data_IF_490992888030
#
_entry.id   IF_490992888030
#
_cell.length_a   1.000
_cell.length_b   1.000
_cell.length_c   1.000
_cell.angle_alpha   90.00
_cell.angle_beta   90.00
_cell.angle_gamma   90.00
#
_symmetry.space_group_name_H-M   'P 1'
#
loop_
_entity.id
_entity.type
_entity.pdbx_description
1 polymer ?
#
# COMPACT_ATOMS: atom_id res chain seq x y z
N UNK A 1 8.30 72.62 -36.66
CA UNK A 1 8.64 70.81 -36.70
C UNK A 1 6.74 70.69 -37.60
N UNK A 2 6.62 69.84 -38.54
CA UNK A 2 5.57 68.88 -39.15
C UNK A 2 4.13 69.74 -39.24
N UNK A 3 4.00 70.66 -40.11
CA UNK A 3 2.49 70.94 -40.49
C UNK A 3 1.52 69.64 -40.99
N UNK A 4 0.39 69.66 -40.71
CA UNK A 4 -0.73 69.37 -42.08
C UNK A 4 -1.04 67.30 -42.29
N UNK A 5 -2.00 67.27 -41.93
CA UNK A 5 -2.93 67.18 -42.55
C UNK A 5 -4.49 66.50 -42.05
N UNK A 6 -5.61 66.76 -42.83
CA UNK A 6 -7.11 66.96 -42.62
C UNK A 6 -7.73 65.69 -42.45
N UNK A 7 -8.83 64.45 -41.53
CA UNK A 7 -9.27 63.79 -41.99
C UNK A 7 -10.13 63.81 -43.44
N UNK A 8 -10.80 62.74 -43.73
CA UNK A 8 -12.34 62.34 -43.68
C UNK A 8 -12.52 61.03 -43.41
N UNK A 9 -13.89 60.84 -42.40
CA UNK A 9 -14.49 59.91 -42.20
C UNK A 9 -15.90 59.41 -43.14
N UNK A 10 -15.85 58.30 -43.97
CA UNK A 10 -17.16 57.90 -44.09
C UNK A 10 -17.20 56.04 -44.58
N UNK A 11 -18.42 55.84 -43.48
CA UNK A 11 -18.67 54.12 -43.61
C UNK A 11 -19.38 53.84 -45.06
N UNK A 12 -19.01 52.63 -45.49
CA UNK A 12 -20.32 51.72 -46.51
C UNK A 12 -20.16 50.65 -45.86
N UNK A 13 -21.69 49.78 -45.96
CA UNK A 13 -21.78 48.36 -45.81
C UNK A 13 -21.73 47.78 -47.01
N UNK A 14 -21.50 46.42 -47.19
CA UNK A 14 -22.38 45.36 -47.92
C UNK A 14 -21.65 44.07 -47.13
N UNK A 15 -22.70 42.89 -47.11
CA UNK A 15 -22.99 41.64 -47.15
C UNK A 15 -21.48 40.85 -48.08
N UNK A 16 -21.12 39.90 -47.47
CA UNK A 16 -21.76 38.72 -48.22
C UNK A 16 -21.10 37.30 -47.56
N UNK A 17 -21.45 36.06 -46.70
CA UNK A 17 -21.40 34.97 -46.49
C UNK A 17 -20.45 34.25 -46.07
N UNK A 18 -20.42 33.81 -45.26
CA UNK A 18 -20.86 31.90 -44.45
C UNK A 18 -20.29 31.48 -45.60
N UNK A 19 -19.34 30.55 -44.92
CA UNK A 19 -19.06 29.08 -45.43
C UNK A 19 -17.96 28.76 -44.74
N UNK A 20 -17.75 27.56 -43.74
CA UNK A 20 -16.41 26.64 -43.42
C UNK A 20 -16.62 26.37 -41.97
N UNK A 21 -17.84 25.77 -41.03
CA UNK A 21 -17.87 25.40 -40.31
C UNK A 21 -18.28 24.18 -39.87
N UNK A 22 -17.83 23.19 -41.48
CA UNK A 22 -17.98 22.09 -41.21
C UNK A 22 -16.46 20.77 -41.39
N UNK A 23 -15.54 21.67 -41.38
CA UNK A 23 -14.61 20.92 -41.97
C UNK A 23 -13.28 20.31 -40.61
N UNK A 24 -13.96 20.83 -39.42
CA UNK A 24 -12.94 20.72 -38.35
C UNK A 24 -13.70 19.81 -37.76
N UNK A 25 -14.36 19.35 -37.42
CA UNK A 25 -15.69 18.23 -36.50
C UNK A 25 -15.06 16.79 -37.08
N UNK A 26 -15.18 16.08 -38.50
CA UNK A 26 -14.94 14.95 -38.56
C UNK A 26 -13.52 13.98 -37.97
N UNK A 27 -12.59 15.17 -38.64
CA UNK A 27 -11.32 15.02 -37.34
C UNK A 27 -10.76 14.69 -35.91
N UNK A 28 -11.83 15.60 -35.61
CA UNK A 28 -11.51 15.82 -33.96
C UNK A 28 -12.48 14.05 -33.36
N UNK A 29 -13.48 13.74 -34.17
CA UNK A 29 -14.40 12.44 -33.87
C UNK A 29 -13.33 11.05 -34.25
N UNK A 30 -12.57 10.93 -35.37
CA UNK A 30 -11.92 10.31 -35.43
C UNK A 30 -10.57 9.66 -35.26
N UNK A 31 -10.08 10.38 -33.84
CA UNK A 31 -9.29 10.68 -32.89
C UNK A 31 -9.19 9.72 -31.55
N UNK A 32 -11.06 9.44 -31.41
CA UNK A 32 -11.84 8.90 -30.36
C UNK A 32 -12.20 7.04 -29.89
N UNK A 33 -11.07 7.00 -30.99
CA UNK A 33 -11.22 4.98 -30.49
C UNK A 33 -9.90 4.29 -30.63
N UNK A 34 -8.77 5.44 -30.32
CA UNK A 34 -7.41 4.24 -29.58
C UNK A 34 -8.84 4.05 -27.86
N UNK A 35 -8.92 3.03 -28.11
CA UNK A 35 -8.88 1.64 -26.91
C UNK A 35 -8.53 1.87 -26.23
N UNK A 36 -8.31 3.13 -24.69
CA UNK A 36 -7.46 3.45 -23.75
C UNK A 36 -7.76 1.92 -23.16
N UNK A 37 -6.66 1.23 -23.42
CA UNK A 37 -6.16 -0.01 -22.31
C UNK A 37 -6.47 0.65 -20.81
N UNK A 38 -7.42 -0.44 -20.37
CA UNK A 38 -7.62 -0.26 -19.01
C UNK A 38 -6.75 -1.01 -18.16
N UNK A 39 -6.17 -0.30 -17.05
CA UNK A 39 -5.04 -0.85 -15.92
C UNK A 39 -5.83 -0.68 -14.57
N UNK A 40 -5.93 -2.01 -13.55
CA UNK A 40 -5.85 -1.79 -12.61
C UNK A 40 -4.49 -1.36 -11.58
N UNK A 41 -5.56 -0.49 -11.08
CA UNK A 41 -4.36 0.22 -9.52
C UNK A 41 -4.89 -0.98 -8.70
N UNK A 42 -3.54 -1.55 -7.83
CA UNK A 42 -3.93 -1.97 -6.43
C UNK A 42 -4.27 -0.81 -5.21
N UNK A 43 -3.55 0.45 -5.42
CA UNK A 43 -4.04 0.94 -4.83
C UNK A 43 -5.61 2.06 -4.57
N UNK A 44 -5.81 2.19 -5.85
CA UNK A 44 -7.15 3.23 -5.70
C UNK A 44 -7.93 1.80 -5.83
N UNK A 45 -7.83 0.35 -6.41
CA UNK A 45 -8.91 -0.67 -6.84
C UNK A 45 -9.81 -0.25 -7.45
N UNK A 46 -9.33 0.11 -8.70
CA UNK A 46 -10.07 0.49 -9.60
C UNK A 46 -9.11 0.68 -11.16
N UNK A 47 -10.06 0.28 -12.57
CA UNK A 47 -8.92 0.06 -13.77
C UNK A 47 -9.46 1.63 -14.28
N UNK A 48 -8.48 2.13 -14.19
CA UNK A 48 -8.04 3.58 -14.93
C UNK A 48 -7.78 3.29 -16.16
N UNK A 49 -8.20 4.01 -17.31
CA UNK A 49 -8.14 4.38 -18.43
C UNK A 49 -6.85 5.74 -18.88
N UNK A 50 -6.64 6.12 -17.53
CA UNK A 50 -5.78 7.08 -17.68
C UNK A 50 -4.05 6.76 -17.49
N UNK A 51 -3.73 6.00 -17.69
CA UNK A 51 -2.23 5.41 -17.95
C UNK A 51 -2.03 5.85 -16.53
N UNK A 52 -0.41 5.92 -16.85
CA UNK A 52 0.31 6.04 -15.93
C UNK A 52 0.57 7.38 -14.74
N UNK A 53 -0.38 7.99 -15.48
CA UNK A 53 -0.64 9.59 -15.31
C UNK A 53 -1.11 9.47 -13.74
N UNK A 54 -2.55 8.57 -13.50
CA UNK A 54 -3.64 8.73 -12.99
C UNK A 54 -2.61 9.04 -10.83
N UNK A 55 -1.78 8.61 -10.65
CA UNK A 55 -0.79 8.08 -9.64
C UNK A 55 -0.63 9.51 -9.30
N UNK A 56 -0.84 10.75 -9.70
CA UNK A 56 -0.59 12.28 -9.89
C UNK A 56 -1.79 12.94 -9.16
N UNK A 57 -2.94 12.10 -9.26
CA UNK A 57 -3.93 12.70 -8.67
C UNK A 57 -4.48 12.49 -7.47
N UNK A 58 -5.45 13.96 -6.60
CA UNK A 58 -5.64 13.56 -5.58
C UNK A 58 -6.48 12.32 -5.16
N UNK A 59 -7.24 12.09 -5.60
CA UNK A 59 -8.05 10.80 -4.97
C UNK A 59 -6.49 9.35 -5.20
N UNK A 60 -5.92 9.36 -5.81
CA UNK A 60 -4.63 8.18 -5.92
C UNK A 60 -3.66 8.97 -4.59
N UNK A 61 -3.32 9.55 -4.51
CA UNK A 61 -2.63 10.45 -3.35
C UNK A 61 -3.54 10.05 -1.86
N UNK A 62 -4.78 10.45 -1.78
CA UNK A 62 -5.51 10.16 -0.67
C UNK A 62 -5.65 8.50 -0.34
N UNK A 63 -5.85 7.81 -1.73
CA UNK A 63 -6.25 6.50 -1.35
C UNK A 63 -4.43 6.01 -0.88
N UNK A 64 -3.72 6.29 -1.75
CA UNK A 64 -2.16 5.64 -1.27
C UNK A 64 -1.76 5.78 0.03
N UNK A 65 -1.83 7.29 0.58
CA UNK A 65 -1.91 7.64 1.87
C UNK A 65 -2.54 6.48 2.85
N UNK A 66 -3.00 5.73 2.94
CA UNK A 66 -4.72 5.30 3.72
C UNK A 66 -4.01 3.91 3.95
N UNK A 67 -3.59 3.67 2.15
CA UNK A 67 -2.94 2.25 2.21
C UNK A 67 -1.67 1.99 2.74
N UNK A 68 -0.39 2.88 2.65
CA UNK A 68 0.72 3.00 3.71
C UNK A 68 0.18 3.12 4.90
N UNK A 69 -1.01 3.95 5.56
CA UNK A 69 -1.09 4.36 6.70
C UNK A 69 -1.45 2.81 7.66
N UNK A 70 -2.31 1.71 6.73
CA UNK A 70 -2.79 0.24 7.38
C UNK A 70 -1.17 -0.39 7.44
N UNK A 71 -0.64 -0.44 6.47
CA UNK A 71 0.33 -1.51 6.17
C UNK A 71 1.17 -1.01 7.83
N UNK A 72 2.08 0.37 7.47
CA UNK A 72 2.65 1.37 8.93
C UNK A 72 2.05 0.60 10.09
N UNK A 73 0.86 0.87 10.50
CA UNK A 73 0.00 0.06 12.02
C UNK A 73 0.96 -1.56 12.06
N UNK A 74 0.55 -2.17 10.65
CA UNK A 74 1.38 -3.74 11.19
C UNK A 74 2.73 -4.02 11.16
N UNK A 75 3.16 -3.13 10.95
CA UNK A 75 4.73 -2.86 10.99
C UNK A 75 4.69 -2.67 12.63
N UNK A 76 4.26 -1.63 12.87
CA UNK A 76 4.11 -0.81 14.21
C UNK A 76 4.33 -2.40 15.15
N UNK A 77 3.25 -3.18 14.69
CA UNK A 77 2.71 -4.27 15.59
C UNK A 77 3.80 -5.41 16.09
N UNK A 78 4.91 -5.67 14.33
CA UNK A 78 6.20 -5.90 14.67
C UNK A 78 7.51 -5.23 15.08
N UNK A 79 7.14 -4.08 14.86
CA UNK A 79 8.26 -3.12 16.11
C UNK A 79 8.19 -3.43 17.59
N UNK A 80 7.02 -3.95 17.71
CA UNK A 80 6.93 -3.81 19.14
C UNK A 80 7.41 -4.98 19.54
N UNK A 81 7.25 -6.26 18.78
CA UNK A 81 8.51 -7.40 19.13
C UNK A 81 9.47 -7.26 18.72
N UNK A 82 10.10 -6.68 17.85
CA UNK A 82 11.68 -6.40 17.27
C UNK A 82 12.31 -5.57 18.89
N UNK A 83 11.31 -4.83 19.58
CA UNK A 83 11.91 -4.07 21.10
C UNK A 83 12.19 -5.09 22.05
N UNK A 84 10.91 -5.57 22.53
CA UNK A 84 10.41 -6.94 23.53
C UNK A 84 10.64 -8.01 22.91
N UNK A 85 11.44 -8.89 22.23
CA UNK A 85 11.28 -10.61 21.97
C UNK A 85 10.77 -10.93 23.23
N UNK A 86 9.91 -11.74 22.54
CA UNK A 86 8.75 -12.78 23.42
C UNK A 86 8.57 -14.05 23.00
N UNK A 87 9.09 -15.04 23.39
CA UNK A 87 9.23 -16.61 23.14
C UNK A 87 8.06 -17.23 22.31
N UNK A 88 7.96 -17.73 21.17
CA UNK A 88 7.20 -17.74 20.60
C UNK A 88 6.32 -19.31 21.48
N UNK A 89 4.87 -19.40 21.50
CA UNK A 89 4.71 -20.24 22.11
C UNK A 89 3.47 -20.93 20.59
N UNK A 90 3.72 -22.11 20.52
CA UNK A 90 3.14 -22.62 19.04
C UNK A 90 1.74 -22.92 19.32
N UNK A 91 1.20 -22.55 20.50
CA UNK A 91 -0.10 -22.94 20.28
C UNK A 91 -0.70 -21.39 19.81
N UNK A 92 -0.32 -20.68 19.48
CA UNK A 92 -0.75 -19.34 19.22
C UNK A 92 0.07 -19.11 17.95
N UNK A 93 0.56 -20.00 16.95
CA UNK A 93 1.16 -19.77 15.57
C UNK A 93 0.24 -19.11 14.67
N UNK A 94 -1.23 -19.81 14.68
CA UNK A 94 -2.47 -19.36 13.42
C UNK A 94 -2.58 -17.98 13.49
N UNK A 95 -2.37 -17.27 14.87
CA UNK A 95 -2.73 -16.00 15.41
C UNK A 95 -1.68 -14.91 15.16
N UNK A 96 -0.47 -15.47 14.60
CA UNK A 96 1.03 -14.32 14.18
C UNK A 96 1.03 -14.56 12.53
N UNK A 97 0.19 -14.78 11.84
CA UNK A 97 0.46 -14.53 10.19
C UNK A 97 0.52 -12.97 9.35
N UNK A 98 2.12 -12.66 8.94
CA UNK A 98 2.12 -11.39 8.47
C UNK A 98 2.02 -11.17 6.82
N UNK A 99 0.87 -10.76 6.76
CA UNK A 99 1.15 -10.44 5.20
C UNK A 99 1.63 -9.39 5.46
N UNK A 100 2.38 -9.50 3.99
CA UNK A 100 3.38 -8.55 3.46
C UNK A 100 2.74 -7.84 1.81
N UNK A 101 2.48 -6.78 2.12
CA UNK A 101 1.72 -5.79 0.81
C UNK A 101 2.57 -6.15 -0.15
N UNK A 102 3.74 -5.47 -0.22
CA UNK A 102 5.04 -5.18 -0.99
C UNK A 102 5.46 -6.18 -1.53
N UNK A 103 5.62 -7.44 -0.94
CA UNK A 103 6.04 -8.40 -1.46
C UNK A 103 4.86 -9.48 -2.24
N UNK A 104 3.88 -9.32 -1.62
CA UNK A 104 2.28 -9.95 -1.90
C UNK A 104 2.58 -11.05 -1.12
N UNK A 105 3.00 -11.77 -0.20
CA UNK A 105 3.48 -12.68 0.23
C UNK A 105 3.00 -12.65 1.80
N UNK A 106 2.54 -14.42 2.26
CA UNK A 106 2.18 -14.50 3.99
C UNK A 106 2.99 -15.24 4.29
N UNK A 107 3.68 -14.14 5.37
CA UNK A 107 4.96 -14.43 5.89
C UNK A 107 3.99 -15.32 6.94
N UNK A 108 4.91 -16.78 7.14
CA UNK A 108 4.37 -17.52 7.91
C UNK A 108 5.62 -17.61 9.24
N UNK A 109 4.99 -18.01 10.61
CA UNK A 109 5.72 -18.17 11.69
C UNK A 109 5.64 -19.24 12.24
N UNK A 110 4.89 -20.46 11.42
CA UNK A 110 5.48 -21.64 11.57
C UNK A 110 7.41 -21.64 11.48
N UNK A 111 7.58 -22.41 12.81
CA UNK A 111 8.69 -22.80 13.50
C UNK A 111 9.52 -22.06 13.84
N UNK A 112 8.72 -20.85 13.99
CA UNK A 112 10.01 -19.57 15.09
C UNK A 112 10.12 -19.72 16.45
N UNK A 113 11.26 -19.53 17.03
CA UNK A 113 11.76 -19.63 18.43
C UNK A 113 10.73 -17.92 18.79
N UNK A 114 11.00 -17.32 18.31
CA UNK A 114 10.41 -15.60 19.02
C UNK A 114 9.10 -15.31 18.62
N UNK A 115 8.52 -14.94 19.07
CA UNK A 115 7.07 -13.47 18.51
C UNK A 115 7.76 -12.84 17.09
N UNK A 116 6.94 -12.87 15.86
CA UNK A 116 7.36 -12.06 15.09
C UNK A 116 9.02 -12.60 14.12
N UNK A 117 9.46 -13.48 14.54
CA UNK A 117 10.57 -13.57 13.77
C UNK A 117 10.72 -13.69 12.34
N UNK A 118 9.85 -14.47 11.67
CA UNK A 118 10.11 -14.79 10.46
C UNK A 118 9.59 -13.19 9.69
N UNK A 119 8.45 -12.21 10.50
CA UNK A 119 8.35 -11.15 10.08
C UNK A 119 9.22 -9.94 9.91
N UNK A 120 9.82 -10.44 11.02
CA UNK A 120 11.10 -9.48 11.69
C UNK A 120 12.14 -9.85 10.50
N UNK A 121 12.34 -10.68 9.91
CA UNK A 121 13.90 -10.96 9.07
C UNK A 121 13.02 -10.92 7.23
N UNK A 122 12.17 -10.96 7.10
CA UNK A 122 11.95 -10.68 6.23
C UNK A 122 11.40 -9.10 5.89
N UNK A 123 10.93 -8.51 6.92
CA UNK A 123 11.06 -7.04 6.74
C UNK A 123 12.54 -6.50 7.13
N UNK A 124 13.85 -6.31 7.09
CA UNK A 124 14.86 -6.91 6.90
C UNK A 124 15.69 -7.10 5.75
N UNK A 125 15.14 -7.97 5.05
CA UNK A 125 15.39 -8.42 3.94
C UNK A 125 15.44 -7.73 2.45
N UNK A 126 16.72 -8.02 2.18
CA UNK A 126 16.84 -7.45 0.29
C UNK A 126 16.18 -7.13 -0.72
N UNK A 127 15.25 -8.43 -0.62
CA UNK A 127 14.00 -8.99 -1.23
C UNK A 127 12.59 -7.91 -0.82
N UNK A 128 12.73 -8.08 0.19
CA UNK A 128 11.12 -6.75 0.51
C UNK A 128 12.39 -5.16 0.29
N UNK A 129 13.28 -4.89 0.69
CA UNK A 129 13.82 -3.49 0.39
C UNK A 129 13.26 -3.17 -1.62
N UNK A 130 13.88 -4.23 -2.06
CA UNK A 130 14.00 -4.24 -3.18
C UNK A 130 12.17 -3.57 -3.80
N UNK A 131 11.53 -4.40 -3.55
CA UNK A 131 10.52 -4.52 -3.73
C UNK A 131 9.47 -3.35 -3.50
N UNK A 132 9.28 -3.06 -1.84
CA UNK A 132 9.20 -1.39 -1.67
C UNK A 132 9.86 -0.43 -2.40
N UNK A 133 10.78 -0.54 -2.85
CA UNK A 133 11.03 0.59 -4.09
C UNK A 133 10.45 0.76 -5.19
N UNK A 134 10.45 -0.54 -5.47
CA UNK A 134 9.56 -0.88 -6.84
C UNK A 134 8.51 0.01 -6.75
N UNK A 135 7.24 -0.40 -5.64
CA UNK A 135 6.31 0.24 -5.37
C UNK A 135 6.23 1.04 -4.53
N UNK A 136 7.27 1.95 -4.26
CA UNK A 136 6.51 3.43 -3.97
C UNK A 136 6.71 4.68 -5.12
N UNK A 137 8.07 3.56 -5.88
CA UNK A 137 7.73 4.24 -7.37
C UNK A 137 6.70 4.14 -8.17
N UNK A 138 6.72 2.48 -8.11
CA UNK A 138 5.44 2.74 -9.25
C UNK A 138 3.51 3.31 -9.03
N UNK A 139 3.87 3.89 -7.57
CA UNK A 139 2.59 3.84 -7.21
C UNK A 139 2.46 5.35 -6.55
N UNK A 140 3.94 6.11 -6.98
CA UNK A 140 4.31 7.47 -6.79
C UNK A 140 4.24 8.11 -5.06
N UNK A 141 4.53 6.82 -4.24
CA UNK A 141 4.67 7.51 -3.01
C UNK A 141 6.37 8.35 -2.68
N UNK A 142 6.71 8.69 -1.58
CA UNK A 142 8.04 9.21 -1.59
C UNK A 142 8.90 8.10 -0.94
N UNK A 143 9.72 8.59 -2.21
CA UNK A 143 11.70 7.24 -1.23
C UNK A 143 12.06 7.76 -0.42
N UNK A 144 12.13 8.82 0.73
CA UNK A 144 12.47 9.29 1.66
C UNK A 144 11.83 8.64 2.89
N UNK A 145 10.64 8.02 2.51
CA UNK A 145 9.91 7.17 3.89
C UNK A 145 10.39 5.41 3.37
N UNK A 146 11.40 4.97 3.01
CA UNK A 146 11.51 3.62 3.20
C UNK A 146 11.97 3.28 4.47
N UNK A 147 12.39 4.07 5.35
CA UNK A 147 12.42 3.57 6.72
C UNK A 147 11.66 3.16 7.72
N UNK A 148 10.25 3.73 7.35
CA UNK A 148 8.52 3.52 7.99
C UNK A 148 8.24 2.20 7.22
N UNK A 149 8.90 1.65 6.90
CA UNK A 149 8.28 0.37 6.10
C UNK A 149 9.45 -1.08 5.81
N UNK A 150 10.39 -0.52 6.47
CA UNK A 150 11.64 -1.49 6.60
C UNK A 150 11.78 -1.73 8.60
N UNK A 151 12.63 -2.98 7.91
CA UNK A 151 13.54 -2.99 9.51
C UNK A 151 15.28 -2.98 9.21
N UNK A 152 15.71 -2.14 9.97
CA UNK A 152 17.54 -1.84 9.55
C UNK A 152 18.20 -3.24 10.32
N UNK A 153 19.43 -3.62 9.75
CA UNK A 153 20.24 -4.49 9.57
C UNK A 153 20.77 -4.43 11.38
N UNK A 154 21.07 -3.13 11.50
CA UNK A 154 21.57 -2.71 12.78
C UNK A 154 20.15 -2.78 14.01
N UNK A 155 18.72 -3.04 13.81
CA UNK A 155 18.12 -2.88 14.76
C UNK A 155 17.64 -4.45 14.78
N UNK A 156 17.89 -5.16 13.60
CA UNK A 156 17.52 -6.51 13.18
C UNK A 156 18.73 -7.01 14.23
N UNK A 157 20.65 -7.00 13.98
CA UNK A 157 21.35 -7.35 14.99
C UNK A 157 21.33 -7.40 16.58
N UNK A 158 20.69 -6.26 16.66
CA UNK A 158 20.38 -5.55 18.21
C UNK A 158 19.18 -7.02 18.69
N UNK A 159 17.92 -6.89 17.80
CA UNK A 159 17.05 -7.60 18.10
C UNK A 159 17.86 -9.49 18.57
N UNK A 160 18.40 -9.69 17.50
CA UNK A 160 19.23 -11.03 17.46
C UNK A 160 19.84 -11.29 18.85
N UNK A 161 20.46 -10.06 19.17
CA UNK A 161 21.63 -10.23 20.49
C UNK A 161 20.45 -10.40 21.72
N UNK A 162 19.33 -9.76 21.64
CA UNK A 162 18.99 -9.47 22.89
C UNK A 162 17.56 -11.41 23.17
N UNK A 163 17.66 -11.86 21.80
CA UNK A 163 17.00 -12.85 21.51
C UNK A 163 17.73 -14.53 21.76
N UNK A 164 19.39 -14.05 21.76
CA UNK A 164 20.41 -14.94 22.26
C UNK A 164 20.78 -14.88 23.63
N UNK A 165 20.59 -13.67 24.20
CA UNK A 165 20.79 -13.71 25.91
C UNK A 165 19.47 -13.99 26.62
N UNK A 166 18.39 -13.90 25.94
CA UNK A 166 17.14 -15.15 26.78
C UNK A 166 17.29 -16.38 26.67
N UNK A 167 17.55 -16.68 25.20
CA UNK A 167 17.71 -18.27 24.94
C UNK A 167 19.04 -18.66 26.68
N UNK A 168 19.75 -18.18 26.78
CA UNK A 168 20.84 -18.22 28.07
C UNK A 168 20.24 -18.42 29.47
N UNK A 169 19.59 -17.44 29.68
CA UNK A 169 18.51 -17.17 30.75
C UNK A 169 17.72 -18.35 30.84
N UNK A 170 17.24 -18.87 30.18
CA UNK A 170 16.10 -20.01 30.31
C UNK A 170 16.84 -21.38 30.50
N UNK A 171 17.97 -21.64 29.55
CA UNK A 171 19.18 -22.76 30.04
C UNK A 171 19.77 -22.78 31.36
N UNK A 172 20.10 -21.58 32.05
CA UNK A 172 20.93 -21.35 32.91
C UNK A 172 19.83 -21.39 34.40
N UNK A 173 18.41 -21.19 34.44
CA UNK A 173 17.60 -21.00 35.28
C UNK A 173 17.08 -22.89 36.19
N UNK A 174 17.23 -22.42 37.47
CA UNK A 174 17.11 -24.31 38.07
C UNK A 174 15.32 -24.64 37.95
N UNK A 175 15.33 -25.56 37.78
CA UNK A 175 14.63 -26.69 37.62
C UNK A 175 14.00 -26.96 39.29
N UNK A 176 13.56 -25.41 39.80
CA UNK A 176 13.34 -25.80 41.33
C UNK A 176 11.31 -25.68 40.90
N UNK A 177 10.39 -26.97 41.27
CA UNK A 177 9.62 -26.43 40.86
C UNK A 177 8.97 -25.76 42.26
N UNK A 178 8.00 -24.52 41.38
CA UNK A 178 7.04 -24.32 42.22
C UNK A 178 6.01 -23.15 40.77
N UNK A 179 5.05 -23.25 40.52
CA UNK A 179 3.78 -22.74 39.41
C UNK A 179 4.31 -21.99 38.94
N UNK A 180 4.88 -21.49 37.62
CA UNK A 180 4.55 -19.94 37.26
C UNK A 180 3.20 -19.29 37.27
N UNK A 181 3.37 -18.20 38.14
CA UNK A 181 1.88 -17.60 37.98
C UNK A 181 2.54 -16.49 37.29
N UNK A 182 1.97 -16.74 35.68
CA UNK A 182 2.32 -15.50 34.72
C UNK A 182 1.49 -14.71 35.53
N UNK A 183 1.87 -13.78 35.75
CA UNK A 183 1.17 -12.27 36.27
C UNK A 183 0.44 -12.08 34.89
N UNK A 184 -0.95 -11.70 35.47
CA UNK A 184 -1.97 -10.83 34.38
C UNK A 184 -1.73 -10.00 34.06
N UNK A 185 -0.70 -10.01 32.91
CA UNK A 185 -0.35 -8.55 32.04
C UNK A 185 -1.69 -8.46 31.00
N UNK A 186 -2.56 -7.88 31.63
CA UNK A 186 -3.29 -7.53 30.31
C UNK A 186 -3.42 -8.30 29.46
N UNK A 187 -4.65 -9.16 28.96
CA UNK A 187 -5.08 -9.48 27.93
C UNK A 187 -5.37 -8.18 27.28
N UNK A 188 -4.33 -7.73 26.26
CA UNK A 188 -4.70 -6.83 25.16
C UNK A 188 -5.24 -7.13 23.95
N UNK A 189 -6.69 -7.59 24.18
CA UNK A 189 -7.69 -7.40 23.02
C UNK A 189 -7.67 -7.40 22.02
N UNK A 190 -6.92 -8.93 21.53
CA UNK A 190 -6.92 -9.22 19.83
C UNK A 190 -8.36 -9.17 19.66
N UNK A 191 -8.97 -8.22 19.91
CA UNK A 191 -10.11 -7.71 19.50
C UNK A 191 -10.04 -7.12 17.96
N UNK A 192 -9.22 -6.70 17.35
CA UNK A 192 -8.94 -6.15 15.78
C UNK A 192 -8.42 -6.51 14.52
N UNK A 193 -7.98 -7.67 14.46
CA UNK A 193 -6.74 -8.03 13.77
C UNK A 193 -7.90 -9.29 12.88
N UNK A 194 -8.44 -9.94 13.40
CA UNK A 194 -9.77 -10.94 12.94
C UNK A 194 -10.79 -10.62 11.93
N UNK A 195 -11.38 -9.78 12.33
CA UNK A 195 -12.67 -9.49 12.17
C UNK A 195 -12.74 -9.11 10.71
N UNK A 196 -11.47 -8.36 10.04
CA UNK A 196 -11.65 -7.13 8.82
C UNK A 196 -11.15 -8.19 7.76
N UNK A 197 -10.25 -9.05 7.82
CA UNK A 197 -9.45 -9.94 6.95
C UNK A 197 -10.66 -10.83 6.46
N UNK A 198 -11.63 -11.77 7.51
CA UNK A 198 -12.19 -12.49 6.70
C UNK A 198 -13.61 -11.87 6.18
N UNK A 199 -14.13 -10.92 6.78
CA UNK A 199 -15.30 -9.90 6.32
C UNK A 199 -15.10 -9.57 4.93
N UNK A 200 -14.00 -9.41 4.19
CA UNK A 200 -13.39 -8.51 3.54
C UNK A 200 -13.03 -9.83 2.07
N UNK A 201 -12.81 -10.78 2.35
CA UNK A 201 -12.17 -11.85 1.80
C UNK A 201 -13.56 -12.34 1.37
N UNK A 202 -14.48 -12.45 2.32
CA UNK A 202 -15.85 -12.88 1.78
C UNK A 202 -16.95 -12.01 1.03
N UNK A 203 -16.33 -10.64 1.47
CA UNK A 203 -17.51 -9.78 0.52
C UNK A 203 -16.36 -9.29 -1.12
N UNK A 204 -15.52 -9.59 -0.96
CA UNK A 204 -14.61 -9.87 -2.37
C UNK A 204 -14.94 -10.83 -3.04
N UNK A 205 -15.30 -12.24 -2.53
CA UNK A 205 -16.16 -13.27 -3.02
C UNK A 205 -17.16 -13.67 -3.23
N UNK A 206 -17.91 -12.77 -2.89
CA UNK A 206 -19.57 -12.52 -2.72
C UNK A 206 -19.57 -11.50 -4.04
N UNK A 207 -18.77 -10.28 -4.37
CA UNK A 207 -18.86 -9.33 -4.83
C UNK A 207 -18.47 -9.88 -6.22
N UNK A 208 -17.65 -10.62 -6.20
CA UNK A 208 -17.15 -11.71 -7.78
C UNK A 208 -17.93 -12.44 -8.11
N UNK A 209 -18.61 -13.15 -8.11
CA UNK A 209 -19.87 -14.06 -8.00
C UNK A 209 -20.98 -13.06 -8.61
N UNK A 210 -21.39 -12.05 -8.17
CA UNK A 210 -22.19 -11.46 -8.43
C UNK A 210 -22.17 -10.59 -9.95
N UNK A 211 -21.14 -10.25 -9.71
CA UNK A 211 -20.82 -9.62 -11.01
C UNK A 211 -20.11 -10.83 -12.45
N UNK A 212 -20.05 -11.75 -12.30
CA UNK A 212 -19.75 -12.86 -13.08
C UNK A 212 -21.33 -13.63 -13.67
N UNK A 213 -22.59 -13.27 -12.43
CA UNK A 213 -23.97 -13.70 -12.81
C UNK A 213 -24.49 -12.75 -13.70
N UNK A 214 -23.96 -10.82 -13.67
CA UNK A 214 -24.80 -10.00 -14.00
C UNK A 214 -24.18 -9.97 -15.69
N UNK A 215 -22.77 -10.50 -15.73
CA UNK A 215 -22.57 -10.73 -17.27
C UNK A 215 -22.82 -11.52 -17.78
N UNK A 216 -24.16 -12.98 -17.69
CA UNK A 216 -24.52 -13.98 -18.22
C UNK A 216 -25.66 -13.99 -18.54
N UNK A 217 -26.46 -13.04 -18.36
CA UNK A 217 -27.78 -12.55 -18.67
C UNK A 217 -28.05 -11.47 -19.74
#
# INVERSE_FOLDING_TARGET
>A
MADHSVKPNTNSKLSFTSQNHNVTKREKEKKKDKKCEFEFCKVCKLNHNQGPRHKYFPNHKTALSSFLCRFQNKINDVRFFLRNPNVFRPEHADRNRFWCVFCDTDVDELDSSFACENAINHLAGGHHLKNLKHFLWQYGAKMDQLDKYRISETDLTKWEKKCESLKVEAMVAPTEGSGLKYGASNEMSIRYLIQDSLKFRTLVQIFMRLIFQIQVC
#
